data_IF_749192075452
#
_entry.id   IF_749192075452
#
_cell.length_a   1.000
_cell.length_b   1.000
_cell.length_c   1.000
_cell.angle_alpha   90.00
_cell.angle_beta   90.00
_cell.angle_gamma   90.00
#
_symmetry.space_group_name_H-M   'P 1'
#
loop_
_entity.id
_entity.type
_entity.pdbx_description
1 polymer ?
#
# COMPACT_ATOMS: atom_id res chain seq x y z
N UNK A 1 3.40 -20.30 -13.33
CA UNK A 1 2.92 -20.03 -15.05
C UNK A 1 2.78 -18.43 -15.31
N UNK A 2 3.21 -17.98 -16.81
CA UNK A 2 2.79 -16.78 -17.00
C UNK A 2 1.62 -15.71 -16.44
N UNK A 3 0.26 -16.71 -17.05
CA UNK A 3 -0.99 -16.40 -15.80
C UNK A 3 -1.06 -15.56 -14.48
N UNK A 4 -0.12 -16.63 -13.44
CA UNK A 4 -0.43 -16.13 -12.17
C UNK A 4 0.84 -14.93 -12.02
N UNK A 5 1.88 -14.83 -12.88
CA UNK A 5 2.84 -13.74 -13.31
C UNK A 5 2.58 -12.10 -13.26
N UNK A 6 1.55 -12.45 -14.30
CA UNK A 6 0.32 -11.47 -15.21
C UNK A 6 -0.57 -11.07 -13.63
N UNK A 7 -1.85 -11.66 -13.11
CA UNK A 7 -2.31 -11.67 -12.27
C UNK A 7 -1.33 -10.64 -10.69
N UNK A 8 -0.46 -11.27 -10.60
CA UNK A 8 0.51 -10.85 -9.48
C UNK A 8 1.09 -9.27 -9.90
N UNK A 9 1.16 -9.48 -11.04
CA UNK A 9 1.65 -8.05 -11.39
C UNK A 9 0.43 -6.63 -11.21
N UNK A 10 -0.60 -7.00 -11.24
CA UNK A 10 -1.95 -6.44 -12.14
C UNK A 10 -2.23 -6.08 -10.39
N UNK A 11 -1.83 -6.95 -9.27
CA UNK A 11 -1.82 -6.98 -8.34
C UNK A 11 -0.91 -5.89 -7.12
N UNK A 12 0.10 -5.97 -6.98
CA UNK A 12 1.67 -5.21 -7.54
C UNK A 12 1.79 -3.67 -7.62
N UNK A 13 1.05 -3.57 -9.27
CA UNK A 13 1.02 -2.23 -9.74
C UNK A 13 -0.74 -1.57 -8.60
N UNK A 14 -1.28 -2.18 -8.33
CA UNK A 14 -2.31 -1.77 -7.49
C UNK A 14 -1.97 -1.31 -6.30
N UNK A 15 -0.99 -1.94 -5.65
CA UNK A 15 -0.48 -1.77 -4.73
C UNK A 15 0.88 -0.43 -4.38
N UNK A 16 1.16 -0.20 -5.74
CA UNK A 16 2.23 0.41 -5.77
C UNK A 16 1.61 2.17 -6.00
N UNK A 17 0.15 2.16 -6.86
CA UNK A 17 0.11 3.25 -7.30
C UNK A 17 -1.13 3.89 -5.63
N UNK A 18 -1.80 2.82 -5.07
CA UNK A 18 -2.07 2.97 -3.75
C UNK A 18 -1.35 3.89 -2.68
N UNK A 19 -0.07 2.83 -2.57
CA UNK A 19 0.92 4.10 -1.82
C UNK A 19 1.76 5.04 -2.31
N UNK A 20 1.52 5.15 -3.73
CA UNK A 20 1.75 6.28 -4.49
C UNK A 20 0.50 7.58 -4.10
N UNK A 21 -0.49 6.79 -3.80
CA UNK A 21 -0.70 7.86 -3.64
C UNK A 21 -1.21 8.44 -1.94
N UNK A 22 -0.92 7.53 -1.42
CA UNK A 22 -0.70 8.35 -0.03
C UNK A 22 0.89 9.49 -0.02
N UNK A 23 1.68 9.12 -0.34
CA UNK A 23 2.98 9.86 -0.79
C UNK A 23 2.62 11.16 -1.49
N UNK A 24 1.79 11.30 -2.33
CA UNK A 24 1.48 12.42 -2.92
C UNK A 24 0.27 13.76 -2.44
N UNK A 25 -0.53 12.91 -1.71
CA UNK A 25 -1.43 13.80 -1.11
C UNK A 25 -1.24 15.08 0.06
N UNK A 26 -1.59 15.75 -0.33
CA UNK A 26 -1.40 16.89 0.03
C UNK A 26 -2.20 17.40 1.38
N UNK A 27 -3.28 17.15 1.34
CA UNK A 27 -4.09 17.47 2.81
C UNK A 27 -4.00 16.69 3.52
N UNK A 28 -4.44 16.77 4.57
CA UNK A 28 -4.49 15.59 5.63
C UNK A 28 -5.68 14.56 5.99
N UNK A 29 -6.72 15.03 5.11
CA UNK A 29 -8.21 14.22 4.51
C UNK A 29 -8.23 13.68 3.78
N UNK A 30 -7.09 14.00 2.72
CA UNK A 30 -6.94 12.70 1.47
C UNK A 30 -5.60 11.92 1.97
N UNK A 31 -4.94 12.35 2.98
CA UNK A 31 -3.54 11.54 3.23
C UNK A 31 -4.19 10.24 3.99
N UNK A 32 -5.76 10.61 4.98
CA UNK A 32 -5.90 9.76 5.79
C UNK A 32 -6.44 8.42 5.03
N UNK A 33 -7.87 9.17 3.65
CA UNK A 33 -8.38 8.07 2.71
C UNK A 33 -7.60 7.30 1.90
N UNK A 34 -6.02 7.84 1.21
CA UNK A 34 -5.66 7.37 1.03
C UNK A 34 -4.61 6.32 1.66
N UNK A 35 -4.59 6.32 3.12
CA UNK A 35 -4.11 5.70 3.55
C UNK A 35 -4.86 4.53 4.16
N UNK A 36 -5.88 4.06 4.59
CA UNK A 36 -6.93 3.56 4.48
C UNK A 36 -6.91 2.64 3.55
N UNK A 37 -7.19 3.08 2.53
CA UNK A 37 -7.15 2.68 0.67
C UNK A 37 -5.75 1.57 1.01
N UNK A 38 -4.33 1.90 1.27
CA UNK A 38 -3.25 1.45 1.13
C UNK A 38 -3.33 0.53 1.91
N UNK A 39 -3.39 0.74 3.06
CA UNK A 39 -3.51 -0.49 4.72
C UNK A 39 -4.01 -1.49 4.36
N UNK A 40 -5.52 -1.39 3.44
CA UNK A 40 -6.40 -2.63 3.31
C UNK A 40 -5.68 -3.36 1.57
N UNK A 41 -4.87 -2.91 0.83
CA UNK A 41 -4.05 -3.61 -0.29
C UNK A 41 -2.82 -4.17 0.32
N UNK A 42 -2.08 -3.87 1.33
CA UNK A 42 -1.32 -4.21 2.22
C UNK A 42 -1.27 -5.75 2.80
N UNK A 43 -2.66 -5.22 3.51
CA UNK A 43 -2.69 -6.25 4.30
C UNK A 43 -3.25 -7.98 3.38
N UNK A 44 -4.49 -8.04 2.02
CA UNK A 44 -4.44 -8.03 1.37
C UNK A 44 -3.30 -8.77 0.68
N UNK A 45 -2.43 -8.21 0.42
CA UNK A 45 -0.76 -8.74 -0.38
C UNK A 45 0.20 -9.47 0.48
N UNK A 46 -0.47 -9.44 1.49
CA UNK A 46 0.52 -9.82 3.12
C UNK A 46 0.03 -11.10 2.94
N UNK A 47 -1.37 -11.39 3.18
CA UNK A 47 -2.40 -12.52 3.21
C UNK A 47 -1.98 -13.49 2.34
N UNK A 48 -1.86 -12.91 0.77
CA UNK A 48 -1.46 -13.82 -0.11
C UNK A 48 -0.38 -14.23 -0.80
N UNK A 49 0.76 -13.64 0.64
CA UNK A 49 2.07 -13.63 0.34
C UNK A 49 2.80 -13.13 -1.05
N UNK A 50 2.03 -12.24 -2.05
CA UNK A 50 2.71 -11.29 -2.52
C UNK A 50 3.60 -10.15 -2.26
N UNK A 51 3.47 -10.12 -0.72
CA UNK A 51 4.52 -9.37 -0.21
C UNK A 51 4.72 -9.60 0.70
N UNK A 52 6.23 -10.15 1.66
CA UNK A 52 6.17 -10.97 2.68
C UNK A 52 5.57 -9.73 3.95
N UNK A 53 4.97 -10.67 4.88
CA UNK A 53 4.51 -9.68 6.09
C UNK A 53 4.99 -8.93 7.04
N UNK A 54 6.37 -9.02 6.88
CA UNK A 54 7.13 -8.06 7.57
C UNK A 54 7.29 -6.93 6.72
N UNK A 55 7.50 -7.05 5.41
CA UNK A 55 7.51 -6.13 4.19
C UNK A 55 6.46 -5.17 4.02
N UNK A 56 5.03 -5.89 4.48
CA UNK A 56 3.81 -4.75 4.23
C UNK A 56 4.07 -4.20 5.96
N UNK A 57 4.23 -4.82 7.29
CA UNK A 57 4.05 -4.30 8.21
C UNK A 57 4.94 -2.86 8.61
N UNK A 58 6.15 -3.44 7.79
CA UNK A 58 7.19 -2.04 7.44
C UNK A 58 7.14 -0.81 6.57
N UNK A 59 5.97 -1.21 5.52
CA UNK A 59 5.47 -0.54 4.54
C UNK A 59 4.37 0.37 5.63
N UNK A 60 3.56 -0.65 5.72
CA UNK A 60 2.50 0.49 7.23
C UNK A 60 2.74 1.12 8.12
N UNK A 61 3.72 0.80 9.05
CA UNK A 61 4.48 1.79 9.96
C UNK A 61 5.26 3.04 8.70
N UNK A 62 5.62 3.02 8.21
CA UNK A 62 6.35 4.13 7.53
C UNK A 62 5.10 4.93 6.89
N UNK A 63 4.29 4.55 5.85
CA UNK A 63 3.08 5.19 6.01
C UNK A 63 2.29 5.88 7.15
N UNK A 64 2.10 4.99 8.09
CA UNK A 64 1.86 5.96 9.33
C UNK A 64 2.57 7.41 9.84
N UNK A 65 3.82 6.81 9.99
CA UNK A 65 4.75 7.85 9.73
C UNK A 65 4.50 9.01 9.57
N UNK A 66 4.56 9.16 7.85
CA UNK A 66 4.09 9.87 6.81
C UNK A 66 3.27 10.97 7.00
N UNK A 67 1.65 10.02 7.45
CA UNK A 67 0.66 10.06 7.71
C UNK A 67 0.88 11.38 8.51
N UNK A 68 1.58 11.01 9.50
CA UNK A 68 1.67 12.07 11.06
C UNK A 68 2.11 12.90 10.83
N UNK A 69 3.20 13.12 9.69
CA UNK A 69 4.16 14.12 9.65
C UNK A 69 3.30 15.18 8.65
N UNK A 70 2.52 14.76 7.80
CA UNK A 70 1.28 15.34 6.87
C UNK A 70 0.07 15.70 7.64
N UNK A 71 0.06 15.17 8.84
CA UNK A 71 -1.44 15.38 9.44
C UNK A 71 -1.00 16.92 10.33
#
# INVERSE_FOLDING_TARGET
SRRHAAENRVQRSALRTAIRKVRSATTPAKTRTALLVAERLLDRAARKRLVHPNTAARQKSRLHKLARQKS
#
